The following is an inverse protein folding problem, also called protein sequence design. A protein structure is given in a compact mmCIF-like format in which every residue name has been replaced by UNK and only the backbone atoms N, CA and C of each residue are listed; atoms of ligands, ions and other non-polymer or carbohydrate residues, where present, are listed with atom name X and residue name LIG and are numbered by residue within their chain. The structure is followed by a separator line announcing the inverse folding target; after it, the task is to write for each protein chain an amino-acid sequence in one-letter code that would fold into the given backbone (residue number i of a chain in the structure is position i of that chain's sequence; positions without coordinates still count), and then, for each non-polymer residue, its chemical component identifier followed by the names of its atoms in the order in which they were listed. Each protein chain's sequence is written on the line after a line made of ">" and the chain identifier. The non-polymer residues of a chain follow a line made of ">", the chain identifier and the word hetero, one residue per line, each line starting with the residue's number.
data_IF_267732129301
#
_entry.id   IF_267732129301
#
_cell.length_a   1.000
_cell.length_b   1.000
_cell.length_c   1.000
_cell.angle_alpha   90.00
_cell.angle_beta   90.00
_cell.angle_gamma   90.00
#
_symmetry.space_group_name_H-M   'P 1'
#
loop_
_entity.id
_entity.type
_entity.pdbx_description
1 polymer ?
#
# COMPACT_ATOMS: atom_id res chain seq x y z
N UNK A 1 12.70 -9.41 10.90
CA UNK A 1 12.24 -9.66 9.21
C UNK A 1 10.61 -10.52 9.51
N UNK A 2 10.06 -10.03 10.40
CA UNK A 2 8.35 -10.79 10.13
C UNK A 2 7.50 -9.98 9.90
N UNK A 3 7.55 -9.92 8.65
CA UNK A 3 5.58 -9.45 8.18
C UNK A 3 5.04 -10.15 8.08
N UNK A 4 3.85 -10.22 9.05
CA UNK A 4 2.70 -11.16 9.27
C UNK A 4 1.21 -10.00 9.43
N UNK A 5 0.63 -10.77 8.65
CA UNK A 5 -0.90 -10.64 8.55
C UNK A 5 -1.79 -11.26 9.78
N UNK A 6 -1.94 -10.42 10.48
CA UNK A 6 -3.39 -10.74 11.37
C UNK A 6 -4.76 -10.77 10.82
N UNK A 7 -5.64 -10.56 11.37
CA UNK A 7 -7.51 -10.57 11.17
C UNK A 7 -7.41 -9.31 10.28
N UNK A 8 -7.15 -8.06 10.85
CA UNK A 8 -7.18 -6.66 10.57
C UNK A 8 -5.81 -6.04 9.75
N UNK A 9 -5.10 -7.12 9.20
CA UNK A 9 -4.32 -6.50 8.44
C UNK A 9 -2.73 -6.46 9.21
N UNK A 10 -1.39 -6.04 8.83
CA UNK A 10 -0.13 -6.02 9.43
C UNK A 10 -0.40 -5.09 10.49
N UNK A 11 0.16 -5.01 11.87
CA UNK A 11 0.69 -4.83 13.16
C UNK A 11 2.27 -4.98 13.35
N UNK A 12 2.91 -4.13 13.82
CA UNK A 12 4.10 -4.17 13.96
C UNK A 12 4.72 -3.28 14.90
N UNK A 13 5.72 -3.34 15.95
CA UNK A 13 6.34 -2.92 16.78
C UNK A 13 7.33 -1.56 15.93
N UNK A 14 7.07 -0.36 16.11
CA UNK A 14 7.75 1.03 15.08
C UNK A 14 9.29 0.77 15.78
N UNK A 15 10.32 1.23 14.63
CA UNK A 15 11.70 1.00 14.84
C UNK A 15 11.98 -0.35 14.90
N UNK A 16 10.96 -1.24 15.83
CA UNK A 16 11.83 -3.32 15.33
C UNK A 16 11.57 -3.90 14.19
N UNK A 17 9.87 -4.55 13.72
CA UNK A 17 9.21 -4.53 12.40
C UNK A 17 8.33 -3.75 11.74
N UNK A 18 7.79 -2.90 11.94
CA UNK A 18 7.88 -1.41 11.59
C UNK A 18 8.44 -0.54 11.10
N UNK A 19 9.30 -1.11 10.06
CA UNK A 19 10.23 0.03 9.41
C UNK A 19 9.47 0.71 7.95
N UNK A 20 10.29 1.63 7.56
CA UNK A 20 10.19 1.89 6.20
C UNK A 20 10.43 0.90 5.01
N UNK A 21 11.54 0.39 5.26
CA UNK A 21 11.79 -0.64 4.79
C UNK A 21 10.49 -1.56 4.29
N UNK A 22 9.84 -2.35 5.47
CA UNK A 22 8.53 -3.53 5.55
C UNK A 22 7.65 -2.63 5.04
N UNK A 23 6.87 -1.70 5.45
CA UNK A 23 6.18 -0.69 4.98
C UNK A 23 6.05 -0.21 3.22
N UNK A 24 7.40 -0.59 2.90
CA UNK A 24 7.74 -0.07 1.52
C UNK A 24 7.32 -0.93 0.39
N UNK A 25 7.57 -2.55 1.11
CA UNK A 25 7.23 -4.04 0.88
C UNK A 25 6.19 -4.14 0.95
N UNK A 26 5.08 -3.67 1.76
CA UNK A 26 3.89 -3.97 2.00
C UNK A 26 3.28 -2.95 0.69
N UNK A 27 2.99 -1.61 0.59
CA UNK A 27 3.22 -1.16 -0.52
C UNK A 27 3.66 -1.30 -1.35
N UNK A 28 4.09 -2.04 -2.35
CA UNK A 28 4.72 -2.34 -3.32
C UNK A 28 3.62 -3.62 -3.81
N UNK A 29 3.47 -4.58 -2.92
CA UNK A 29 2.83 -5.69 -3.06
C UNK A 29 1.47 -5.25 -3.38
N UNK A 30 0.48 -4.31 -2.72
CA UNK A 30 -0.62 -3.53 -2.71
C UNK A 30 -1.22 -3.29 -4.22
N UNK A 31 0.04 -1.88 -4.38
CA UNK A 31 0.55 -1.92 -5.97
C UNK A 31 -0.35 -2.70 -6.71
N UNK A 32 1.21 -3.95 -6.61
CA UNK A 32 0.69 -4.85 -7.69
C UNK A 32 -0.42 -5.44 -7.80
N UNK A 33 -0.92 -6.01 -6.85
CA UNK A 33 -2.01 -6.28 -6.62
C UNK A 33 -3.50 -5.31 -7.02
N UNK A 34 -3.19 -4.57 -6.57
CA UNK A 34 -4.62 -3.64 -7.42
C UNK A 34 -4.33 -3.39 -8.94
N UNK A 35 -2.80 -3.48 -9.62
CA UNK A 35 -2.91 -3.16 -10.81
C UNK A 35 -3.24 -4.41 -11.53
N UNK A 36 -3.18 -5.43 -11.24
CA UNK A 36 -3.43 -6.48 -11.23
C UNK A 36 -4.43 -7.14 -11.02
N UNK A 37 -6.13 -6.33 -10.23
CA UNK A 37 -7.60 -6.15 -10.12
C UNK A 37 -7.71 -5.25 -11.15
N UNK A 38 -6.91 -4.23 -11.76
CA UNK A 38 -7.64 -3.33 -12.73
C UNK A 38 -7.34 -4.07 -14.00
N UNK A 39 -6.65 -5.03 -14.11
CA UNK A 39 -6.60 -5.34 -15.69
C UNK A 39 -7.33 -6.20 -15.70
N UNK A 40 -7.54 -7.24 -14.70
CA UNK A 40 -8.62 -8.30 -14.96
C UNK A 40 -10.19 -7.82 -15.02
N UNK A 41 -10.42 -6.35 -14.52
CA UNK A 41 -11.57 -5.72 -14.45
C UNK A 41 -12.02 -5.48 -16.42
N UNK A 42 -10.77 -5.22 -16.81
CA UNK A 42 -10.69 -4.49 -18.34
C UNK A 42 -10.86 -5.66 -19.01
N UNK A 43 -9.79 -6.71 -19.03
CA UNK A 43 -10.47 -8.31 -19.80
C UNK A 43 -11.78 -8.66 -19.32
N UNK A 44 -12.76 -8.30 -18.26
CA UNK A 44 -14.03 -8.83 -18.59
C UNK A 44 -14.93 -7.88 -18.65
N UNK A 45 -14.95 -6.71 -19.79
CA UNK A 45 -15.60 -5.53 -20.45
C UNK A 45 -15.60 -4.45 -19.32
N UNK A 46 -15.83 -3.95 -18.45
CA UNK A 46 -15.81 -3.59 -17.14
C UNK A 46 -14.83 -2.19 -17.69
N UNK A 47 -15.70 -1.11 -17.68
CA UNK A 47 -14.58 0.21 -17.87
C UNK A 47 -13.86 0.48 -16.92
N UNK A 48 -12.23 0.52 -17.83
CA UNK A 48 -11.01 1.15 -17.19
C UNK A 48 -10.89 2.52 -16.32
N UNK A 49 -11.15 2.16 -15.02
CA UNK A 49 -11.22 3.18 -14.21
C UNK A 49 -9.21 3.17 -13.84
N UNK A 50 -8.58 4.53 -13.93
CA UNK A 50 -7.35 4.75 -13.31
C UNK A 50 -7.20 4.02 -11.85
N UNK A 51 -6.36 3.25 -11.43
CA UNK A 51 -6.22 2.90 -10.30
C UNK A 51 -6.02 3.69 -9.03
N UNK A 52 -7.01 4.17 -8.32
CA UNK A 52 -6.89 5.16 -7.38
C UNK A 52 -7.00 4.53 -5.59
N UNK A 53 -6.21 5.24 -4.75
CA UNK A 53 -6.03 4.55 -3.42
C UNK A 53 -5.70 5.66 -3.00
N UNK A 54 -6.78 5.55 -1.72
CA UNK A 54 -6.48 6.62 -0.33
C UNK A 54 -5.09 6.43 0.83
N UNK A 55 -4.61 7.12 0.64
CA UNK A 55 -3.85 7.19 2.35
C UNK A 55 -3.73 7.45 3.99
N UNK A 56 -4.20 7.05 4.46
CA UNK A 56 -4.77 8.10 6.28
C UNK A 56 -3.54 6.84 7.31
N UNK A 57 -3.66 8.13 7.78
CA UNK A 57 -3.10 7.74 8.89
C UNK A 57 -2.82 8.24 10.57
N UNK A 58 -3.13 7.90 11.36
CA UNK A 58 -2.72 8.43 12.78
C UNK A 58 -2.13 9.47 13.09
N UNK A 59 -2.24 9.69 14.35
CA UNK A 59 -1.43 10.27 15.14
C UNK A 59 0.13 9.95 16.11
N UNK A 60 0.17 8.91 15.75
CA UNK A 60 1.41 8.27 16.46
C UNK A 60 2.66 8.57 15.61
N UNK A 61 3.38 8.53 16.52
CA UNK A 61 5.03 8.54 16.01
C UNK A 61 5.32 8.11 14.79
N UNK A 62 5.72 9.13 13.78
CA UNK A 62 6.11 9.17 12.08
C UNK A 62 4.90 8.81 10.90
N UNK A 63 3.86 8.15 11.68
CA UNK A 63 2.46 7.83 10.87
C UNK A 63 2.60 8.70 9.90
N UNK A 64 2.78 10.01 9.75
CA UNK A 64 2.87 11.00 8.76
C UNK A 64 3.81 10.65 7.35
N UNK A 65 5.36 10.24 7.60
CA UNK A 65 6.10 9.44 6.95
C UNK A 65 6.12 8.52 6.69
N UNK A 66 5.37 7.55 7.14
CA UNK A 66 5.04 6.09 6.74
C UNK A 66 3.87 6.56 5.95
N UNK A 67 3.13 7.06 5.51
CA UNK A 67 1.47 7.40 4.82
C UNK A 67 2.29 8.23 3.77
N UNK A 68 3.82 9.21 3.75
CA UNK A 68 4.34 9.37 2.32
C UNK A 68 4.78 8.14 1.88
N UNK A 69 5.60 7.32 2.41
CA UNK A 69 6.28 6.57 2.02
C UNK A 69 5.98 5.45 1.35
N UNK A 70 4.47 5.28 1.77
CA UNK A 70 3.33 4.78 0.98
C UNK A 70 2.68 4.42 -0.57
N UNK A 71 2.65 6.79 -0.19
CA UNK A 71 1.81 7.40 -1.34
C UNK A 71 3.44 7.32 -2.32
N UNK A 72 4.55 7.37 -2.01
CA UNK A 72 5.56 7.72 -3.25
C UNK A 72 5.64 5.99 -3.63
N UNK A 73 5.46 5.15 -2.94
CA UNK A 73 5.48 3.59 -3.86
C UNK A 73 4.06 3.08 -4.53
N UNK A 74 2.87 3.63 -4.47
CA UNK A 74 1.97 3.30 -5.10
C UNK A 74 2.00 4.47 -6.26
N UNK A 75 2.21 6.11 -6.27
CA UNK A 75 2.72 6.77 -7.00
C UNK A 75 3.32 6.31 -7.89
N UNK A 76 4.64 5.80 -7.75
CA UNK A 76 6.17 5.10 -8.72
C UNK A 76 5.34 4.02 -9.13
N UNK A 77 4.24 3.49 -9.17
CA UNK A 77 4.00 2.37 -10.07
C UNK A 77 2.72 2.61 -10.35
N UNK A 78 2.57 4.02 -10.79
CA UNK A 78 1.22 4.84 -11.86
C UNK A 78 -0.30 4.70 -10.97
N UNK A 79 -0.10 4.75 -9.69
CA UNK A 79 -1.62 4.27 -8.92
C UNK A 79 -2.01 5.86 -8.49
N UNK A 80 -2.62 6.29 -9.10
CA UNK A 80 -2.98 7.76 -8.35
C UNK A 80 -3.32 7.82 -6.56
N UNK A 81 -3.17 8.68 -5.92
CA UNK A 81 -3.05 8.83 -4.67
C UNK A 81 -3.46 10.28 -4.16
#
# INVERSE_FOLDING_TARGET
>A
MTIKFGTDGWRAVIGEDFTFENVRKVAQAIAEKTLDDATLRQTNGRAAHPATMVVGYDTRFLSDRFAAAVAEVLAANGVQV
#
